data_IF_399884990102
#
_entry.id   IF_399884990102
#
_cell.length_a   1.000
_cell.length_b   1.000
_cell.length_c   1.000
_cell.angle_alpha   90.00
_cell.angle_beta   90.00
_cell.angle_gamma   90.00
#
_symmetry.space_group_name_H-M   'P 1'
#
loop_
_entity.id
_entity.type
_entity.pdbx_description
1 polymer ?
#
# COMPACT_ATOMS: atom_id res chain seq x y z
N UNK A 1 -29.37 -45.99 -11.10
CA UNK A 1 -29.43 -44.84 -10.79
C UNK A 1 -28.84 -44.65 -9.13
N UNK A 2 -27.60 -43.76 -9.09
CA UNK A 2 -26.69 -43.91 -7.57
C UNK A 2 -28.14 -43.34 -6.86
N UNK A 3 -28.34 -43.85 -6.09
CA UNK A 3 -29.66 -43.30 -4.39
C UNK A 3 -28.40 -42.07 -3.38
N UNK A 4 -28.64 -41.03 -3.90
CA UNK A 4 -27.81 -40.07 -3.27
C UNK A 4 -28.75 -39.80 -1.97
N UNK A 5 -28.60 -40.29 -0.80
CA UNK A 5 -28.92 -40.18 0.29
C UNK A 5 -28.80 -38.76 0.62
N UNK A 6 -30.27 -37.80 1.77
CA UNK A 6 -30.34 -36.44 1.82
C UNK A 6 -28.75 -35.94 2.49
N UNK A 7 -28.25 -37.00 3.59
CA UNK A 7 -27.15 -37.07 4.20
C UNK A 7 -25.94 -36.59 3.02
N UNK A 8 -25.96 -37.09 2.10
CA UNK A 8 -24.67 -37.31 1.16
C UNK A 8 -24.69 -35.73 0.35
N UNK A 9 -25.98 -35.68 -0.13
CA UNK A 9 -25.92 -34.49 -0.85
C UNK A 9 -25.83 -33.45 -0.07
N UNK A 10 -26.14 -33.50 0.84
CA UNK A 10 -26.08 -31.87 2.09
C UNK A 10 -24.44 -31.85 2.28
N UNK A 11 -23.37 -33.12 2.34
CA UNK A 11 -21.73 -33.02 2.74
C UNK A 11 -21.16 -32.52 1.70
N UNK A 12 -22.25 -33.16 0.16
CA UNK A 12 -21.40 -32.64 -0.91
C UNK A 12 -21.33 -31.31 -1.57
N UNK A 13 -22.74 -30.79 -1.06
CA UNK A 13 -22.73 -29.11 -1.19
C UNK A 13 -22.40 -28.64 -0.47
N UNK A 14 -21.76 -28.73 0.82
CA UNK A 14 -21.16 -28.67 1.98
C UNK A 14 -19.63 -28.41 1.32
N UNK A 15 -18.94 -29.37 0.97
CA UNK A 15 -17.66 -29.61 0.35
C UNK A 15 -17.38 -28.63 -1.04
N UNK A 16 -19.10 -28.82 -1.84
CA UNK A 16 -18.55 -27.70 -3.07
C UNK A 16 -18.40 -26.59 -2.32
N UNK A 17 -19.43 -26.08 -1.74
CA UNK A 17 -19.52 -24.83 -1.23
C UNK A 17 -18.04 -24.19 -0.53
N UNK A 18 -17.49 -24.95 0.07
CA UNK A 18 -16.05 -25.01 1.11
C UNK A 18 -15.32 -24.30 -0.23
N UNK A 19 -15.18 -25.49 -1.44
CA UNK A 19 -14.27 -25.23 -2.11
C UNK A 19 -14.38 -23.97 -3.28
N UNK A 20 -15.73 -23.99 -3.31
CA UNK A 20 -15.70 -22.49 -3.95
C UNK A 20 -15.85 -21.25 -3.49
N UNK A 21 -15.65 -21.27 -2.22
CA UNK A 21 -15.31 -20.56 -1.00
C UNK A 21 -13.66 -20.20 -0.88
N UNK A 22 -12.78 -21.00 -1.04
CA UNK A 22 -11.53 -21.09 -1.31
C UNK A 22 -11.27 -20.47 -2.28
N UNK A 23 -11.98 -21.44 -3.28
CA UNK A 23 -11.61 -20.51 -4.97
C UNK A 23 -11.29 -18.85 -5.07
N UNK A 24 -12.58 -18.88 -4.88
CA UNK A 24 -13.18 -17.08 -4.74
C UNK A 24 -12.01 -16.34 -3.72
N UNK A 25 -11.34 -16.64 -2.53
CA UNK A 25 -10.82 -16.11 -1.89
C UNK A 25 -9.03 -16.13 -2.02
N UNK A 26 -8.75 -17.04 -2.90
CA UNK A 26 -7.44 -17.56 -2.87
C UNK A 26 -7.09 -16.76 -4.32
N UNK A 27 -7.77 -17.43 -5.72
CA UNK A 27 -7.79 -17.41 -7.08
C UNK A 27 -8.26 -16.16 -7.37
N UNK A 28 -9.42 -15.87 -7.48
CA UNK A 28 -9.99 -14.75 -7.93
C UNK A 28 -9.89 -13.46 -7.31
N UNK A 29 -10.09 -13.54 -5.91
CA UNK A 29 -10.09 -12.34 -5.15
C UNK A 29 -8.57 -11.32 -4.77
N UNK A 30 -7.76 -12.43 -4.58
CA UNK A 30 -6.41 -12.67 -4.25
C UNK A 30 -5.65 -12.12 -5.61
N UNK A 31 -5.84 -12.94 -6.93
CA UNK A 31 -5.04 -13.29 -7.73
C UNK A 31 -5.33 -12.51 -9.04
N UNK A 32 -6.97 -12.41 -9.31
CA UNK A 32 -6.90 -11.57 -10.39
C UNK A 32 -8.37 -10.49 -10.25
N UNK A 33 -8.50 -10.09 -9.02
CA UNK A 33 -9.57 -8.72 -9.28
C UNK A 33 -8.80 -7.79 -8.81
N UNK A 34 -8.65 -7.01 -9.33
CA UNK A 34 -8.36 -5.56 -9.57
C UNK A 34 -9.26 -4.44 -9.34
N UNK A 35 -9.21 -3.83 -8.37
CA UNK A 35 -10.06 -2.17 -8.15
C UNK A 35 -9.23 -1.33 -8.73
N UNK A 36 -10.28 0.04 -9.01
CA UNK A 36 -10.07 1.55 -8.45
C UNK A 36 -10.61 1.82 -7.51
N UNK A 37 -10.09 2.73 -6.53
CA UNK A 37 -10.58 3.12 -5.34
C UNK A 37 -10.51 4.51 -5.07
N UNK A 38 -11.40 5.57 -5.19
CA UNK A 38 -11.12 7.15 -5.32
C UNK A 38 -11.67 7.83 -3.86
N UNK A 39 -10.47 8.46 -3.63
CA UNK A 39 -11.14 9.32 -2.42
C UNK A 39 -10.41 11.17 -2.97
N UNK A 40 -11.86 11.50 -2.34
CA UNK A 40 -11.74 13.45 -2.41
C UNK A 40 -11.66 14.08 -1.02
N UNK A 41 -11.02 13.38 -0.22
CA UNK A 41 -10.91 14.30 0.59
C UNK A 41 -10.92 16.03 1.09
N UNK A 42 -11.80 16.49 2.19
CA UNK A 42 -11.05 18.03 2.12
C UNK A 42 -10.44 18.14 3.02
N UNK A 43 -9.10 18.54 2.79
CA UNK A 43 -7.84 18.38 3.92
C UNK A 43 -7.92 20.25 4.24
N UNK A 44 -7.90 20.30 5.78
CA UNK A 44 -7.44 21.30 6.05
C UNK A 44 -5.79 22.08 5.76
N UNK A 45 -6.08 23.35 5.18
CA UNK A 45 -4.73 23.96 4.76
C UNK A 45 -4.48 23.75 3.55
N UNK A 46 -5.10 22.68 2.69
CA UNK A 46 -4.95 22.51 1.19
C UNK A 46 -6.45 23.42 0.39
N UNK A 47 -5.34 24.65 -0.76
CA UNK A 47 -5.64 25.38 -1.48
C UNK A 47 -6.75 24.84 -2.32
N UNK A 48 -7.70 25.04 -2.69
CA UNK A 48 -9.40 24.72 -3.99
C UNK A 48 -8.13 24.71 -4.83
N UNK A 49 -7.17 25.97 -5.30
CA UNK A 49 -6.62 26.02 -6.82
C UNK A 49 -5.80 25.34 -6.70
N UNK A 50 -5.36 24.15 -5.95
CA UNK A 50 -4.16 23.43 -6.31
C UNK A 50 -4.82 22.24 -6.08
N UNK A 51 -5.20 22.07 -7.55
CA UNK A 51 -6.10 20.80 -8.14
C UNK A 51 -4.84 19.63 -8.35
N UNK A 52 -4.75 18.15 -7.27
CA UNK A 52 -3.83 17.08 -7.48
C UNK A 52 -4.38 16.16 -7.52
N UNK A 53 -3.86 15.37 -8.65
CA UNK A 53 -4.56 13.73 -8.49
C UNK A 53 -3.35 12.68 -8.36
N UNK A 54 -3.38 12.02 -7.47
CA UNK A 54 -2.30 11.13 -7.08
C UNK A 54 -2.60 9.80 -7.16
N UNK A 55 -2.40 9.02 -7.85
CA UNK A 55 -2.07 7.43 -7.93
C UNK A 55 -1.34 7.01 -6.65
N UNK A 56 -2.25 5.94 -5.96
CA UNK A 56 -0.96 5.26 -4.71
C UNK A 56 -1.10 3.77 -4.92
N UNK A 57 -0.03 2.99 -5.27
CA UNK A 57 0.36 1.63 -5.08
C UNK A 57 0.77 1.20 -3.68
N UNK A 58 0.06 0.25 -3.37
CA UNK A 58 0.94 -0.12 -2.13
C UNK A 58 1.36 -1.41 -2.19
N UNK A 59 1.90 -2.26 -1.30
CA UNK A 59 1.94 -3.62 -0.67
C UNK A 59 1.71 -4.61 -1.94
N UNK A 60 2.61 -4.53 -3.21
CA UNK A 60 3.08 -5.38 -3.71
C UNK A 60 3.03 -6.91 -3.69
N UNK A 61 4.11 -7.12 -3.11
CA UNK A 61 4.48 -8.15 -2.88
C UNK A 61 4.77 -9.18 -3.59
N UNK A 62 5.52 -9.13 -4.73
CA UNK A 62 6.05 -9.87 -5.91
C UNK A 62 6.14 -11.08 -5.28
N UNK A 63 5.80 -12.08 -6.02
CA UNK A 63 5.75 -13.69 -5.48
C UNK A 63 4.70 -14.19 -7.21
N UNK A 64 5.10 -15.52 -7.09
CA UNK A 64 4.36 -16.41 -7.50
C UNK A 64 3.85 -17.41 -7.10
N UNK A 65 2.64 -17.85 -7.31
CA UNK A 65 1.89 -17.30 -8.54
C UNK A 65 0.78 -16.05 -8.68
N UNK A 66 0.77 -14.96 -8.00
CA UNK A 66 -0.46 -14.36 -7.12
C UNK A 66 -0.03 -12.93 -7.81
N UNK A 67 1.44 -12.36 -7.30
CA UNK A 67 1.58 -11.36 -7.76
C UNK A 67 2.83 -11.05 -8.74
N UNK A 68 2.93 -11.68 -9.98
CA UNK A 68 3.74 -11.71 -11.20
C UNK A 68 3.88 -11.00 -11.72
N UNK A 69 5.12 -10.64 -12.61
CA UNK A 69 5.48 -9.53 -13.40
C UNK A 69 4.43 -8.79 -14.27
N UNK A 70 3.56 -10.38 -14.98
CA UNK A 70 2.49 -9.67 -15.93
C UNK A 70 1.34 -8.79 -15.35
N UNK A 71 0.97 -9.59 -13.86
CA UNK A 71 0.14 -9.06 -12.98
C UNK A 71 0.31 -7.38 -12.42
N UNK A 72 1.75 -7.39 -12.09
CA UNK A 72 2.50 -5.95 -11.55
C UNK A 72 2.34 -5.04 -13.16
N UNK A 73 2.72 -5.69 -14.20
CA UNK A 73 2.40 -4.37 -15.54
C UNK A 73 0.58 -4.65 -15.94
N UNK A 74 -0.31 -5.01 -15.50
CA UNK A 74 -1.44 -4.71 -15.34
C UNK A 74 -1.67 -3.72 -14.43
N UNK A 75 -1.34 -3.60 -12.97
CA UNK A 75 -1.40 -2.81 -12.33
C UNK A 75 -0.83 -1.27 -12.66
N UNK A 76 0.26 -1.28 -13.33
CA UNK A 76 0.78 -0.06 -14.04
C UNK A 76 -0.03 0.31 -14.80
N UNK A 77 -0.78 -0.71 -15.71
CA UNK A 77 -1.38 -0.27 -16.83
C UNK A 77 -2.83 0.33 -16.55
N UNK A 78 -3.26 -0.04 -15.10
CA UNK A 78 -4.60 0.46 -15.02
C UNK A 78 -4.24 2.21 -14.11
N UNK A 79 -3.52 2.32 -13.24
CA UNK A 79 -2.24 3.37 -12.97
C UNK A 79 -2.23 4.32 -13.51
N UNK A 80 -1.23 4.07 -14.61
CA UNK A 80 -1.23 5.15 -16.25
C UNK A 80 -2.66 5.50 -17.01
N UNK A 81 -3.85 4.74 -16.84
CA UNK A 81 -5.07 5.09 -17.85
C UNK A 81 -5.87 5.94 -16.63
N UNK A 82 -5.01 6.14 -15.09
CA UNK A 82 -6.24 7.57 -14.56
C UNK A 82 -5.23 8.61 -14.83
N UNK A 83 -4.46 8.86 -15.66
CA UNK A 83 -3.42 9.71 -16.10
C UNK A 83 -3.50 10.86 -14.79
N UNK A 84 -2.46 10.76 -13.65
CA UNK A 84 -2.90 11.23 -12.19
C UNK A 84 -1.27 12.36 -12.85
N UNK A 85 -1.55 13.06 -11.53
CA UNK A 85 -0.16 14.13 -11.97
C UNK A 85 1.19 13.52 -10.89
N UNK A 86 0.67 12.80 -10.10
CA UNK A 86 1.86 12.43 -9.37
C UNK A 86 1.34 10.68 -8.57
N UNK A 87 2.57 10.10 -8.85
CA UNK A 87 2.21 8.52 -8.29
C UNK A 87 3.12 8.59 -7.45
N UNK A 88 2.44 7.91 -6.08
CA UNK A 88 3.11 7.57 -5.09
C UNK A 88 3.37 6.02 -4.62
N UNK A 89 4.47 5.14 -4.59
CA UNK A 89 4.46 4.18 -4.33
C UNK A 89 4.97 3.82 -2.51
N UNK A 90 3.91 2.84 -1.95
CA UNK A 90 3.92 3.09 -0.27
C UNK A 90 4.49 1.84 0.41
N UNK A 91 5.68 1.55 -0.58
CA UNK A 91 6.57 -0.06 0.35
C UNK A 91 5.97 -1.62 -0.06
N UNK A 92 6.59 -2.32 0.43
CA UNK A 92 6.30 -3.83 0.47
C UNK A 92 6.49 -4.43 -1.36
N UNK A 93 7.35 -3.75 -2.03
CA UNK A 93 7.92 -4.22 -2.76
C UNK A 93 7.79 -6.00 -3.12
N UNK A 94 8.24 -6.47 -1.84
CA UNK A 94 8.81 -7.69 -1.75
C UNK A 94 8.30 -8.80 -1.23
N UNK A 95 7.36 -10.29 -1.72
CA UNK A 95 6.60 -10.76 -1.11
C UNK A 95 7.21 -11.71 0.24
N UNK A 96 6.79 -12.14 1.49
CA UNK A 96 7.39 -13.20 1.82
C UNK A 96 6.57 -14.16 2.71
N UNK A 97 5.69 -14.45 2.05
CA UNK A 97 4.68 -15.52 2.48
C UNK A 97 5.18 -16.73 2.26
N UNK A 98 4.68 -17.77 3.34
CA UNK A 98 5.59 -19.27 3.05
C UNK A 98 4.38 -19.95 1.84
N UNK A 99 3.34 -19.17 1.06
CA UNK A 99 2.60 -20.29 0.44
C UNK A 99 2.84 -19.12 -1.43
N UNK A 100 4.34 -19.43 -1.15
CA UNK A 100 4.60 -19.01 -3.04
C UNK A 100 5.48 -20.04 -3.76
N UNK A 101 5.45 -20.36 -4.84
CA UNK A 101 6.14 -21.41 -5.45
C UNK A 101 7.27 -21.03 -5.97
N UNK A 102 7.55 -19.20 -5.82
CA UNK A 102 8.62 -18.49 -6.00
C UNK A 102 9.06 -17.13 -6.04
N UNK A 103 9.82 -16.15 -5.61
CA UNK A 103 9.55 -14.88 -6.01
C UNK A 103 10.22 -14.11 -7.30
N UNK A 104 9.20 -13.07 -7.05
CA UNK A 104 9.53 -12.08 -8.37
C UNK A 104 11.05 -11.39 -7.71
N UNK A 105 11.95 -11.45 -8.86
CA UNK A 105 13.29 -10.95 -8.62
C UNK A 105 13.41 -9.19 -8.84
N UNK A 106 14.20 -8.86 -7.97
CA UNK A 106 13.30 -7.13 -7.75
C UNK A 106 14.20 -6.41 -8.89
N UNK A 107 14.65 -6.63 -10.12
CA UNK A 107 14.99 -6.23 -11.23
C UNK A 107 13.67 -6.53 -12.35
N UNK A 108 12.71 -7.59 -12.11
CA UNK A 108 11.84 -8.26 -13.15
C UNK A 108 10.34 -7.08 -12.34
N UNK A 109 10.17 -7.02 -11.54
CA UNK A 109 8.79 -6.23 -10.99
C UNK A 109 9.30 -4.28 -11.08
N UNK A 110 10.72 -4.30 -11.01
CA UNK A 110 11.12 -3.07 -11.03
C UNK A 110 10.90 -2.48 -12.55
N UNK A 111 10.96 -3.58 -13.42
CA UNK A 111 11.07 -3.32 -15.16
C UNK A 111 9.66 -2.89 -15.46
N UNK A 112 8.57 -3.40 -14.82
CA UNK A 112 7.40 -2.91 -14.94
C UNK A 112 7.27 -1.86 -14.16
N UNK A 113 7.16 -1.67 -12.97
CA UNK A 113 7.24 0.43 -12.46
C UNK A 113 8.30 0.92 -13.09
N UNK A 114 9.03 1.23 -13.71
CA UNK A 114 9.63 1.93 -14.44
C UNK A 114 8.44 2.28 -16.18
N UNK A 115 7.28 1.67 -16.04
CA UNK A 115 6.84 2.36 -17.12
C UNK A 115 5.47 2.98 -16.45
N UNK A 116 5.59 3.02 -15.25
CA UNK A 116 4.57 4.19 -14.42
C UNK A 116 5.38 5.86 -15.31
N UNK A 117 3.78 6.58 -15.24
CA UNK A 117 4.14 7.68 -16.19
C UNK A 117 3.05 8.80 -15.06
N UNK A 118 3.97 9.91 -14.88
CA UNK A 118 3.30 11.09 -14.05
C UNK A 118 3.89 12.37 -14.13
N UNK A 119 3.38 13.70 -14.42
CA UNK A 119 4.21 14.85 -14.84
C UNK A 119 5.10 15.69 -13.96
N UNK A 120 4.48 15.41 -12.75
CA UNK A 120 5.70 15.54 -11.30
C UNK A 120 5.85 14.64 -10.77
N UNK A 121 6.34 13.38 -11.43
CA UNK A 121 6.72 12.20 -11.12
C UNK A 121 6.03 10.83 -10.38
N UNK A 122 7.16 9.91 -10.05
CA UNK A 122 6.72 9.01 -9.47
C UNK A 122 7.76 8.83 -7.95
N UNK A 123 7.11 8.18 -7.06
CA UNK A 123 8.31 8.64 -5.48
C UNK A 123 7.51 7.58 -4.44
N UNK A 124 8.43 6.78 -4.07
CA UNK A 124 8.12 5.42 -2.94
C UNK A 124 8.72 5.91 -1.48
N UNK A 125 8.30 5.30 -0.68
CA UNK A 125 8.79 4.94 0.42
C UNK A 125 8.95 3.50 0.62
N UNK A 126 10.09 3.01 1.56
CA UNK A 126 9.64 1.26 1.99
C UNK A 126 9.11 0.96 2.65
N UNK A 127 8.31 -0.05 2.79
CA UNK A 127 8.00 -0.83 3.73
C UNK A 127 8.59 -1.81 4.07
N UNK A 128 8.33 -2.53 5.28
CA UNK A 128 9.07 -3.15 6.51
C UNK A 128 9.42 -4.66 5.79
N UNK A 129 8.77 -5.18 4.61
CA UNK A 129 8.87 -6.23 4.26
C UNK A 129 10.34 -6.32 3.44
N UNK A 130 10.57 -5.33 2.89
CA UNK A 130 11.83 -4.69 2.30
C UNK A 130 13.38 -4.60 2.50
N UNK A 131 12.55 -4.43 4.23
CA UNK A 131 13.81 -4.44 5.02
C UNK A 131 13.86 -5.76 5.66
N UNK A 132 12.82 -7.11 5.78
CA UNK A 132 12.87 -7.80 6.46
C UNK A 132 13.34 -9.37 5.81
N UNK A 133 13.46 -8.99 3.89
CA UNK A 133 13.39 -10.20 3.44
C UNK A 133 14.54 -11.04 3.48
N UNK A 134 14.43 -12.04 3.80
CA UNK A 134 14.93 -13.68 3.82
C UNK A 134 15.22 -14.15 2.73
N UNK A 135 14.72 -14.07 1.55
CA UNK A 135 14.66 -15.12 0.53
C UNK A 135 15.69 -15.03 -0.45
N UNK A 136 16.39 -14.06 -0.47
CA UNK A 136 17.72 -13.93 -1.31
C UNK A 136 18.89 -14.53 0.18
N UNK A 137 19.06 -15.44 0.34
CA UNK A 137 20.22 -16.25 0.94
C UNK A 137 21.54 -15.44 1.24
N UNK A 138 21.78 -14.29 0.50
CA UNK A 138 23.29 -13.88 -0.09
C UNK A 138 23.67 -12.66 -0.18
N UNK A 139 22.39 -11.68 0.63
CA UNK A 139 22.46 -10.47 1.04
C UNK A 139 22.57 -10.68 2.81
N UNK A 140 23.56 -9.26 3.01
CA UNK A 140 23.48 -8.67 4.51
C UNK A 140 21.61 -8.55 5.09
N UNK A 141 21.87 -8.86 6.18
CA UNK A 141 20.40 -8.71 7.25
C UNK A 141 19.82 -7.59 6.78
N UNK A 142 20.16 -6.39 6.06
CA UNK A 142 19.87 -5.17 5.81
C UNK A 142 19.46 -5.41 4.11
N UNK A 143 17.87 -6.18 3.58
CA UNK A 143 17.92 -6.50 2.10
C UNK A 143 17.45 -5.42 1.09
N UNK A 144 17.34 -4.11 2.09
CA UNK A 144 16.79 -2.74 1.46
C UNK A 144 17.21 -2.76 0.23
N UNK A 145 18.82 -2.96 0.44
CA UNK A 145 19.67 -2.49 -1.03
C UNK A 145 19.28 -3.03 -1.91
N UNK A 146 18.79 -4.21 -2.33
CA UNK A 146 18.33 -5.23 -3.66
C UNK A 146 17.57 -4.08 -3.71
N UNK A 147 16.28 -4.00 -2.99
CA UNK A 147 14.89 -3.21 -3.67
C UNK A 147 15.41 -1.55 -3.96
N UNK A 148 16.02 -0.98 -2.83
CA UNK A 148 16.86 0.58 -3.78
C UNK A 148 16.95 0.45 -4.90
N UNK A 149 18.22 -0.84 -5.07
CA UNK A 149 18.93 -0.69 -6.62
C UNK A 149 17.85 -0.68 -7.63
N UNK A 150 16.75 -1.42 -7.32
CA UNK A 150 15.68 -1.93 -8.72
C UNK A 150 15.14 -0.70 -8.67
N UNK A 151 14.42 -0.26 -7.36
CA UNK A 151 13.52 1.61 -7.59
C UNK A 151 14.93 2.46 -8.45
N UNK A 152 15.75 2.37 -8.14
CA UNK A 152 16.53 3.10 -8.72
C UNK A 152 16.77 3.01 -9.73
N UNK A 153 16.97 2.01 -10.39
CA UNK A 153 17.22 1.74 -12.18
C UNK A 153 15.90 1.58 -12.76
N UNK A 154 14.55 1.76 -11.73
CA UNK A 154 13.06 1.56 -12.21
C UNK A 154 13.10 3.47 -12.48
N UNK A 155 14.07 4.31 -12.02
CA UNK A 155 13.70 5.96 -12.43
C UNK A 155 12.72 6.11 -11.04
N UNK A 156 12.73 5.18 -10.11
CA UNK A 156 11.61 5.80 -9.14
C UNK A 156 12.61 6.09 -7.70
N UNK A 157 12.79 7.31 -7.19
CA UNK A 157 13.51 7.68 -5.67
C UNK A 157 12.80 7.42 -4.76
N UNK A 158 13.86 6.64 -3.60
CA UNK A 158 13.18 6.56 -2.71
C UNK A 158 13.21 7.40 -1.69
N UNK A 159 12.29 8.02 -0.74
CA UNK A 159 11.83 9.21 0.19
C UNK A 159 12.16 8.55 1.46
N UNK A 160 13.39 8.77 1.85
CA UNK A 160 13.58 8.06 3.17
C UNK A 160 14.10 9.42 4.43
N UNK A 161 12.84 9.85 5.56
CA UNK A 161 13.25 10.85 6.39
C UNK A 161 13.59 12.24 5.61
N UNK A 162 13.13 12.02 4.52
CA UNK A 162 13.40 13.36 3.22
C UNK A 162 12.24 14.25 3.19
N UNK A 163 12.11 15.66 2.26
CA UNK A 163 11.09 15.95 1.79
C UNK A 163 11.56 16.66 0.53
N UNK A 164 10.49 16.69 -0.52
CA UNK A 164 10.71 17.08 -2.32
C UNK A 164 9.61 18.39 -1.83
N UNK A 165 10.09 19.35 -2.54
CA UNK A 165 9.22 20.66 -3.46
C UNK A 165 8.81 20.31 -4.43
N UNK A 166 7.74 19.88 -4.90
CA UNK A 166 6.95 20.59 -5.70
C UNK A 166 6.09 21.63 -6.45
N UNK A 167 5.56 21.55 -7.44
CA UNK A 167 4.98 22.75 -7.76
C UNK A 167 3.70 21.90 -9.12
N UNK A 168 2.76 22.40 -8.78
CA UNK A 168 1.73 22.12 -9.66
C UNK A 168 0.54 23.13 -10.02
N UNK A 169 0.43 23.57 -11.14
CA UNK A 169 0.07 24.91 -11.70
C UNK A 169 0.39 26.24 -11.06
N UNK A 170 1.67 26.22 -10.80
CA UNK A 170 2.32 27.64 -9.86
C UNK A 170 2.41 27.63 -8.69
N UNK A 171 1.45 26.69 -7.83
CA UNK A 171 1.32 26.67 -6.53
C UNK A 171 2.48 25.04 -6.40
N UNK A 172 3.05 26.02 -4.90
CA UNK A 172 3.70 24.72 -3.80
C UNK A 172 3.17 24.03 -3.40
N UNK A 173 3.77 22.46 -3.02
CA UNK A 173 3.36 21.99 -2.32
C UNK A 173 4.88 20.83 -1.86
N UNK A 174 4.66 20.15 -0.42
CA UNK A 174 5.78 19.40 -0.14
C UNK A 174 5.30 17.88 -0.04
N UNK A 175 6.25 17.29 -0.77
CA UNK A 175 5.91 15.83 -0.76
C UNK A 175 7.07 15.07 0.36
N UNK A 176 6.67 14.47 1.47
CA UNK A 176 7.54 14.17 2.71
C UNK A 176 7.62 12.57 2.27
N UNK A 177 9.16 12.26 2.23
CA UNK A 177 8.90 10.32 3.11
C UNK A 177 9.35 10.06 4.10
N UNK A 178 8.73 9.15 4.64
CA UNK A 178 8.97 8.34 5.99
C UNK A 178 9.81 7.49 5.96
N UNK A 179 10.70 7.12 6.89
CA UNK A 179 11.64 5.90 6.67
C UNK A 179 9.95 4.85 7.72
N UNK A 180 10.92 3.33 7.61
CA UNK A 180 10.02 2.41 7.63
C UNK A 180 9.84 2.38 9.34
N UNK A 181 9.00 2.39 10.12
CA UNK A 181 8.63 2.37 11.72
C UNK A 181 9.00 1.02 12.07
N UNK A 182 9.09 0.30 11.50
CA UNK A 182 9.67 -1.25 11.54
C UNK A 182 10.54 -2.06 11.41
N UNK A 183 11.90 -1.08 10.74
CA UNK A 183 12.58 -1.48 9.63
C UNK A 183 13.42 -2.67 10.60
N UNK A 184 13.74 -2.67 11.24
CA UNK A 184 14.79 -3.73 12.11
C UNK A 184 14.01 -4.34 13.25
N UNK A 185 14.06 -5.58 12.72
CA UNK A 185 13.11 -6.63 13.14
C UNK A 185 14.64 -7.26 14.17
N UNK A 186 13.61 -6.86 15.60
CA UNK A 186 14.40 -7.84 16.68
C UNK A 186 13.65 -8.80 17.26
N UNK A 187 14.81 -10.23 18.02
CA UNK A 187 13.94 -11.02 18.22
C UNK A 187 12.88 -11.05 18.88
N UNK A 188 11.97 -12.24 19.29
CA UNK A 188 10.28 -11.92 19.51
C UNK A 188 9.99 -11.38 20.64
N UNK A 189 11.44 -11.38 21.65
CA UNK A 189 11.14 -10.66 22.97
C UNK A 189 11.66 -9.44 23.08
N UNK A 190 12.03 -8.45 22.00
CA UNK A 190 12.23 -6.89 21.91
C UNK A 190 11.55 -6.19 20.72
N UNK A 191 10.84 -5.09 21.06
CA UNK A 191 10.19 -4.68 19.86
C UNK A 191 11.23 -4.21 19.05
N UNK A 192 10.72 -4.17 17.28
CA UNK A 192 11.46 -3.84 16.11
C UNK A 192 11.51 -2.26 16.35
N UNK A 193 12.92 -2.01 16.00
CA UNK A 193 13.00 -0.40 15.93
C UNK A 193 13.11 0.19 14.71
N UNK A 194 12.39 1.25 14.40
CA UNK A 194 12.01 1.97 12.81
C UNK A 194 13.09 2.58 12.57
N UNK A 195 13.21 2.92 11.12
CA UNK A 195 14.24 3.74 10.41
C UNK A 195 13.34 4.90 10.21
N UNK A 196 12.34 5.29 11.00
CA UNK A 196 11.64 6.58 10.56
C UNK A 196 12.32 7.76 12.23
N UNK A 197 12.01 8.84 11.30
CA UNK A 197 12.46 10.20 11.59
C UNK A 197 11.68 11.53 11.09
N UNK A 198 10.50 11.74 11.58
CA UNK A 198 9.34 12.65 10.85
C UNK A 198 10.37 13.98 11.26
N UNK A 199 11.41 14.00 12.31
CA UNK A 199 12.02 15.43 12.42
C UNK A 199 12.71 15.91 11.49
N UNK A 200 13.42 14.91 11.24
CA UNK A 200 14.30 14.83 9.60
C UNK A 200 13.64 14.77 8.32
N UNK A 201 12.66 13.75 8.04
CA UNK A 201 11.72 14.29 7.56
C UNK A 201 11.62 15.51 6.70
N UNK A 202 10.91 16.23 8.25
CA UNK A 202 10.01 17.85 7.87
C UNK A 202 11.20 18.88 7.59
N UNK A 203 13.02 18.31 8.02
CA UNK A 203 14.00 19.36 8.22
C UNK A 203 13.98 20.79 7.28
N UNK A 204 13.68 20.32 6.10
CA UNK A 204 14.04 21.08 4.81
C UNK A 204 12.67 22.39 4.94
N UNK A 205 11.61 22.17 5.22
CA UNK A 205 10.50 22.58 5.25
C UNK A 205 10.23 23.95 6.11
N UNK A 206 10.51 24.75 4.98
CA UNK A 206 10.80 26.15 5.61
C UNK A 206 9.29 27.38 4.97
N UNK A 207 8.22 27.08 4.19
CA UNK A 207 7.17 27.85 3.85
C UNK A 207 5.89 27.12 4.45
N UNK A 208 5.28 27.64 4.08
CA UNK A 208 3.73 27.55 4.66
C UNK A 208 3.19 26.29 3.53
N UNK A 209 3.71 25.98 2.44
CA UNK A 209 2.70 25.29 1.67
C UNK A 209 2.68 24.13 2.40
N UNK A 210 1.37 23.74 2.02
CA UNK A 210 0.65 22.33 2.15
C UNK A 210 1.68 21.03 2.07
N UNK A 211 1.32 20.10 2.92
CA UNK A 211 2.49 19.38 2.48
C UNK A 211 1.41 17.65 2.91
N UNK A 212 2.29 16.63 2.40
CA UNK A 212 1.51 15.13 1.81
C UNK A 212 2.88 14.30 2.54
N UNK A 213 2.48 13.42 3.63
CA UNK A 213 3.27 12.52 4.10
C UNK A 213 3.06 11.18 3.18
N UNK A 214 4.11 10.22 2.83
CA UNK A 214 4.11 8.93 2.99
C UNK A 214 4.87 8.41 3.73
N UNK A 215 4.00 7.44 4.55
CA UNK A 215 4.13 6.51 5.70
C UNK A 215 4.06 5.26 5.23
N UNK A 216 4.75 4.08 5.38
CA UNK A 216 4.11 2.88 4.51
C UNK A 216 3.27 1.85 5.98
N UNK A 217 3.61 2.57 6.81
CA UNK A 217 2.43 2.10 8.58
C UNK A 217 2.06 3.78 8.47
N UNK A 218 0.75 2.93 9.16
CA UNK A 218 0.06 4.45 10.00
C UNK A 218 0.12 4.79 10.89
N UNK A 219 0.62 3.67 11.84
CA UNK A 219 0.85 3.96 13.30
C UNK A 219 1.50 5.15 13.91
N UNK A 220 1.97 6.08 12.30
CA UNK A 220 2.72 7.55 12.44
C UNK A 220 1.54 8.70 12.92
N UNK A 221 1.04 8.24 12.72
CA UNK A 221 -0.59 9.57 12.22
C UNK A 221 -0.79 10.06 13.75
N UNK A 222 -0.99 9.63 14.62
CA UNK A 222 -1.42 10.48 16.10
C UNK A 222 -0.04 11.07 16.30
N UNK A 223 0.95 11.10 15.68
CA UNK A 223 2.35 12.19 16.05
C UNK A 223 2.57 13.12 14.87
N UNK A 224 1.95 12.91 13.65
CA UNK A 224 1.96 13.69 12.98
C UNK A 224 1.39 15.34 12.84
N UNK A 225 2.52 16.20 12.84
CA UNK A 225 1.99 18.11 13.05
C UNK A 225 0.37 17.92 12.13
N UNK A 226 0.02 19.02 12.53
CA UNK A 226 -0.88 19.40 12.21
C UNK A 226 -1.02 20.21 10.42
N UNK A 227 0.26 20.80 10.31
CA UNK A 227 0.63 21.55 8.76
C UNK A 227 0.86 20.35 7.67
N UNK A 228 0.79 18.97 8.29
CA UNK A 228 0.57 17.90 7.39
C UNK A 228 -0.33 17.38 7.15
N UNK A 229 -1.29 18.00 5.88
CA UNK A 229 -2.49 18.01 5.41
C UNK A 229 -3.01 16.51 5.29
N UNK A 230 -2.46 15.24 4.45
CA UNK A 230 -2.61 14.11 4.14
C UNK A 230 -1.55 13.95 4.42
N UNK A 231 -2.08 12.27 5.27
CA UNK A 231 -1.14 11.22 5.22
C UNK A 231 -1.23 9.69 4.52
N UNK A 232 -0.50 9.15 3.81
CA UNK A 232 -0.92 8.03 2.79
C UNK A 232 -0.22 6.78 3.15
N UNK A 233 -0.74 5.71 3.47
CA UNK A 233 0.34 4.43 4.56
C UNK A 233 -0.89 3.17 3.49
N UNK A 234 0.14 2.27 3.81
CA UNK A 234 -0.62 1.05 3.49
C UNK A 234 0.14 0.20 4.27
N UNK A 235 0.51 -1.44 4.62
CA UNK A 235 0.94 -2.05 5.06
C UNK A 235 -0.29 -3.11 6.13
N UNK A 236 -1.32 -2.02 6.34
CA UNK A 236 -2.43 -3.24 6.70
C UNK A 236 -3.43 -3.87 5.67
N UNK A 237 -3.17 -3.87 4.70
CA UNK A 237 -4.30 -4.59 3.70
C UNK A 237 -5.03 -4.40 3.75
N UNK A 238 -5.96 -3.46 4.28
CA UNK A 238 -7.49 -3.30 4.88
C UNK A 238 -7.61 -4.68 5.53
N UNK A 239 -6.66 -5.05 6.23
CA UNK A 239 -7.47 -6.61 7.29
C UNK A 239 -7.06 -7.78 6.43
N UNK A 240 -7.00 -7.85 4.65
CA UNK A 240 -7.17 -9.00 3.93
C UNK A 240 -8.58 -9.35 3.71
N UNK A 241 -8.71 -9.46 5.14
CA UNK A 241 -10.63 -10.40 5.36
C UNK A 241 -11.37 -9.51 5.83
N UNK A 242 -12.38 -9.06 5.43
CA UNK A 242 -13.42 -8.08 6.04
C UNK A 242 -14.83 -8.92 5.99
N UNK A 243 -15.34 -9.30 7.11
CA UNK A 243 -16.13 -10.47 6.97
C UNK A 243 -17.78 -9.54 7.58
N UNK A 244 -18.93 -9.44 6.73
CA UNK A 244 -19.77 -8.79 6.19
C UNK A 244 -20.33 -8.86 8.41
N UNK A 245 -20.80 -7.78 8.48
CA UNK A 245 -21.33 -7.56 9.94
C UNK A 245 -20.40 -7.37 10.93
N UNK A 246 -19.04 -7.90 11.18
CA UNK A 246 -18.34 -8.13 11.74
C UNK A 246 -16.68 -6.99 11.44
N UNK A 247 -16.48 -6.64 10.41
CA UNK A 247 -15.30 -6.16 9.68
C UNK A 247 -14.00 -7.03 9.73
N UNK A 248 -13.18 -6.42 9.57
CA UNK A 248 -11.66 -6.64 9.72
C UNK A 248 -11.63 -7.72 11.21
N UNK A 249 -10.96 -8.52 11.32
CA UNK A 249 -10.95 -9.70 12.49
C UNK A 249 -9.91 -9.06 12.87
N UNK A 250 -8.46 -8.55 12.17
CA UNK A 250 -7.22 -7.89 12.60
C UNK A 250 -7.62 -6.97 13.75
N UNK A 251 -8.42 -6.32 13.45
CA UNK A 251 -8.85 -5.12 14.68
C UNK A 251 -9.47 -5.61 16.05
N UNK A 252 -9.44 -6.99 16.08
CA UNK A 252 -9.25 -7.59 17.53
C UNK A 252 -8.07 -8.09 17.77
N UNK A 253 -7.20 -8.73 16.56
CA UNK A 253 -5.64 -9.18 17.17
C UNK A 253 -4.94 -8.43 17.42
N UNK A 254 -4.64 -7.01 17.02
CA UNK A 254 -3.77 -5.97 16.88
C UNK A 254 -4.26 -5.02 17.48
N UNK A 255 -4.70 -4.86 19.23
CA UNK A 255 -5.28 -4.00 19.94
C UNK A 255 -4.53 -2.61 19.32
N UNK A 256 -3.37 -2.43 19.13
CA UNK A 256 -2.34 -0.67 18.80
C UNK A 256 -2.43 -0.17 17.67
N UNK A 257 -1.96 -1.67 16.17
CA UNK A 257 -2.10 -1.54 15.14
C UNK A 257 -3.05 -1.72 14.45
N UNK A 258 -4.11 -2.73 14.94
CA UNK A 258 -5.28 -2.35 14.01
C UNK A 258 -6.28 -1.15 14.00
N UNK A 259 -5.98 -0.32 14.93
CA UNK A 259 -7.10 0.93 14.94
C UNK A 259 -7.51 1.60 13.23
N UNK A 260 -5.98 1.64 12.81
CA UNK A 260 -6.40 2.35 11.50
C UNK A 260 -5.98 1.18 10.03
N UNK A 261 -6.71 0.62 9.31
CA UNK A 261 -6.95 -0.88 9.12
C UNK A 261 -7.22 -0.85 7.37
N UNK A 262 -8.16 0.47 6.86
CA UNK A 262 -8.35 1.09 5.90
C UNK A 262 -9.44 1.91 5.73
N UNK A 263 -8.73 2.63 4.52
CA UNK A 263 -10.03 3.82 4.09
C UNK A 263 -9.93 4.83 4.67
N UNK A 264 -10.20 5.96 5.40
CA UNK A 264 -10.24 7.53 5.31
C UNK A 264 -10.13 7.42 7.16
N UNK A 265 -9.39 8.40 7.57
CA UNK A 265 -9.03 8.79 9.13
C UNK A 265 -8.91 10.16 9.19
N UNK A 266 -9.71 10.90 10.05
CA UNK A 266 -9.59 12.09 10.06
C UNK A 266 -8.63 12.79 11.89
N UNK A 267 -7.96 13.33 12.18
CA UNK A 267 -7.74 13.66 13.69
C UNK A 267 -7.61 14.84 13.81
N UNK A 268 -8.15 15.90 14.71
CA UNK A 268 -7.14 17.10 14.85
C UNK A 268 -8.02 17.51 12.93
N UNK A 269 -7.07 18.28 12.68
CA UNK A 269 -6.63 19.40 11.14
C UNK A 269 -6.13 18.34 9.94
N UNK A 270 -5.83 17.09 10.32
CA UNK A 270 -4.78 15.96 10.12
C UNK A 270 -5.77 14.78 9.30
N UNK A 271 -5.85 14.63 7.92
CA UNK A 271 -5.86 13.23 7.35
C UNK A 271 -5.26 12.42 6.71
N UNK A 272 -6.00 10.91 7.09
CA UNK A 272 -4.81 10.01 6.21
C UNK A 272 -5.68 9.48 5.74
N UNK A 273 -5.47 8.47 4.54
CA UNK A 273 -5.54 7.47 3.56
C UNK A 273 -5.37 6.22 4.02
N UNK A 274 -5.06 5.17 4.56
CA UNK A 274 -4.90 3.74 4.47
C UNK A 274 -5.44 2.86 3.27
N UNK A 275 -4.51 2.77 2.10
CA UNK A 275 -4.37 2.05 1.08
C UNK A 275 -5.05 0.30 1.81
N UNK A 276 -5.87 -0.38 0.89
CA UNK A 276 -6.11 -1.78 1.27
C UNK A 276 -4.86 -2.81 0.27
N UNK A 277 -4.03 -1.71 -0.19
CA UNK A 277 -2.80 -2.94 -1.12
C UNK A 277 -3.18 -3.67 -2.17
N UNK A 278 -2.06 -4.24 -2.73
CA UNK A 278 -2.05 -4.97 -3.71
C UNK A 278 -1.88 -6.68 -3.75
N UNK A 279 -0.96 -7.08 -3.18
CA UNK A 279 -0.74 -8.29 -2.45
C UNK A 279 -1.31 -8.51 -1.01
N UNK A 280 -0.77 -10.34 -0.55
CA UNK A 280 -0.73 -10.05 0.56
C UNK A 280 0.47 -10.67 1.44
N UNK A 281 0.34 -10.30 2.60
CA UNK A 281 1.30 -10.35 3.32
C UNK A 281 1.67 -11.88 4.26
N UNK A 282 0.04 -12.36 4.82
CA UNK A 282 0.30 -13.94 5.52
C UNK A 282 0.31 -14.97 5.06
N UNK A 283 -0.70 -14.66 4.05
CA UNK A 283 -1.49 -15.71 3.35
C UNK A 283 -2.11 -15.12 2.35
N UNK A 284 -2.29 -15.89 1.18
CA UNK A 284 -2.69 -15.38 0.02
C UNK A 284 -4.30 -15.53 -0.36
N UNK A 285 -5.11 -14.74 0.77
CA UNK A 285 -6.41 -15.03 0.81
C UNK A 285 -6.55 -13.19 1.03
N UNK A 286 -7.66 -13.35 0.65
CA UNK A 286 -8.40 -11.75 0.53
C UNK A 286 -9.91 -12.46 -0.05
N UNK A 287 -10.91 -11.58 1.40
CA UNK A 287 -12.41 -11.84 1.06
C UNK A 287 -12.72 -10.40 1.60
N UNK A 288 -13.78 -9.91 0.40
CA UNK A 288 -14.22 -8.68 0.35
C UNK A 288 -13.36 -7.50 0.83
N UNK A 289 -11.92 -7.66 0.41
CA UNK A 289 -11.41 -6.71 0.04
C UNK A 289 -10.08 -6.93 -0.78
N UNK A 290 -10.80 -6.97 -2.38
CA UNK A 290 -9.83 -6.72 -3.58
C UNK A 290 -8.65 -5.73 -3.19
N UNK A 291 -8.01 -6.45 -4.07
CA UNK A 291 -6.72 -5.70 -4.19
C UNK A 291 -6.90 -4.19 -5.28
N UNK A 292 -6.41 -3.16 -4.62
CA UNK A 292 -6.66 -1.96 -5.24
C UNK A 292 -5.58 -1.20 -5.99
N UNK A 293 -5.43 0.14 -6.78
CA UNK A 293 -5.02 0.95 -7.38
C UNK A 293 -6.13 2.54 -6.50
N UNK A 294 -5.04 3.20 -5.69
CA UNK A 294 -6.13 4.25 -5.08
C UNK A 294 -5.41 5.82 -5.74
N UNK A 295 -7.33 6.56 -5.70
CA UNK A 295 -6.59 7.47 -6.51
C UNK A 295 -7.45 8.23 -5.74
N UNK A 296 -6.46 9.85 -5.26
CA UNK A 296 -6.73 10.63 -4.50
C UNK A 296 -6.78 11.64 -4.95
N UNK A 297 -8.03 12.80 -5.07
CA UNK A 297 -8.21 14.13 -5.59
C UNK A 297 -8.30 15.03 -4.94
N UNK A 298 -7.42 16.26 -4.63
CA UNK A 298 -7.41 17.06 -3.68
C UNK A 298 -7.73 18.39 -4.97
N UNK A 299 -8.37 19.39 -4.06
CA UNK A 299 -8.43 20.66 -4.86
C UNK A 299 -9.32 20.55 -5.97
N UNK A 300 -9.19 21.75 -6.69
CA UNK A 300 -10.17 21.64 -7.87
C UNK A 300 -12.20 22.21 -7.70
N UNK A 301 -12.60 22.53 -8.45
CA UNK A 301 -13.65 22.50 -8.82
C UNK A 301 -14.46 21.34 -8.47
N UNK A 302 -15.02 20.53 -8.26
CA UNK A 302 -15.63 19.40 -7.71
C UNK A 302 -17.58 19.68 -8.78
N UNK A 303 -17.49 18.72 -9.62
CA UNK A 303 -18.79 18.37 -10.36
C UNK A 303 -19.79 17.94 -9.00
N UNK A 304 -20.74 18.56 -8.61
CA UNK A 304 -21.54 18.09 -8.22
C UNK A 304 -22.07 16.91 -8.89
N UNK A 305 -22.42 15.61 -8.29
CA UNK A 305 -22.86 14.74 -8.72
C UNK A 305 -23.94 14.41 -7.89
#
# INVERSE_FOLDING_TARGET
>A
MVDVTRRRFLAGAGVAGTLSFIGYATAYETGSALTLTEYAPRLNGWPDDLALKIAVIADIHACYPWMSEQRIGEIVDLANAQRPDLMVLLGDFVGTHPFVSGYVPPGAWAEQLARLEAPLGVYSVLGNHDWWFAAIPTEPPDNSLSVRRALAAAGVPVLENQSLRLTQHGRPFWLIGLGDQIAHLRSSYRPSRGADDLWAAMREIRDEAPAILLAHEPYIFPTVPDRVALTLSGHMHGGQVNLPFIGAPIHFIKRRSGRFVYGEYALSERQMIVSGGLGASFAPVRVLRPPEVVMVKLGGERSLA
#
